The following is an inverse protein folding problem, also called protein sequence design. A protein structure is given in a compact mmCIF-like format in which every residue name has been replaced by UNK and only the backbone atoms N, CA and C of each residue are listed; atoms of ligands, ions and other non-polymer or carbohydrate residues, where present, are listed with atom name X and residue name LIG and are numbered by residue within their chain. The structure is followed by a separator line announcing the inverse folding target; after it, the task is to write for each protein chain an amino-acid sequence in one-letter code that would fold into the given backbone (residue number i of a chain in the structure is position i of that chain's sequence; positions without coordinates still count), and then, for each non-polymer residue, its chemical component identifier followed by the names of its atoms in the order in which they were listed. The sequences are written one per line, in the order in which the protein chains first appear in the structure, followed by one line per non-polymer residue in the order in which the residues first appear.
data_IF_754197578495
#
_entry.id   IF_754197578495
#
_cell.length_a   1.000
_cell.length_b   1.000
_cell.length_c   1.000
_cell.angle_alpha   90.00
_cell.angle_beta   90.00
_cell.angle_gamma   90.00
#
_symmetry.space_group_name_H-M   'P 1'
#
loop_
_entity.id
_entity.type
_entity.pdbx_description
1 polymer ?
#
# COMPACT_ATOMS: atom_id res chain seq x y z
N UNK A 1 -28.69 0.23 13.77
CA UNK A 1 -28.59 -1.17 14.11
C UNK A 1 -27.53 -1.41 14.96
N UNK A 2 -26.82 -1.11 16.17
CA UNK A 2 -25.07 -1.57 16.24
C UNK A 2 -25.44 -2.91 16.36
N UNK A 3 -24.24 -3.50 15.43
CA UNK A 3 -23.28 -4.71 15.72
C UNK A 3 -23.01 -4.92 17.28
N UNK A 4 -23.58 -6.46 17.45
CA UNK A 4 -23.22 -7.00 18.75
C UNK A 4 -21.64 -6.89 19.27
N UNK A 5 -21.03 -6.99 20.28
CA UNK A 5 -19.67 -6.86 20.45
C UNK A 5 -19.24 -8.11 19.86
N UNK A 6 -20.15 -9.81 20.13
CA UNK A 6 -19.73 -10.85 18.90
C UNK A 6 -19.10 -10.67 17.52
N UNK A 7 -20.09 -9.73 17.02
CA UNK A 7 -19.45 -9.69 15.67
C UNK A 7 -18.59 -9.14 15.28
N UNK A 8 -18.10 -7.76 15.98
CA UNK A 8 -16.82 -7.50 16.45
C UNK A 8 -15.54 -8.11 16.08
N UNK A 9 -15.93 -9.20 17.03
CA UNK A 9 -14.90 -9.95 17.28
C UNK A 9 -14.73 -11.04 16.65
N UNK A 10 -15.76 -11.40 15.86
CA UNK A 10 -15.47 -12.87 14.37
C UNK A 10 -14.74 -11.57 13.32
N UNK A 11 -15.10 -10.68 12.98
CA UNK A 11 -14.95 -9.64 12.07
C UNK A 11 -13.26 -9.55 12.07
N UNK A 12 -13.02 -8.63 13.09
CA UNK A 12 -11.19 -8.78 13.66
C UNK A 12 -10.30 -9.55 13.49
N UNK A 13 -11.01 -11.06 14.08
CA UNK A 13 -10.47 -12.97 13.65
C UNK A 13 -10.31 -12.95 11.99
N UNK A 14 -11.21 -12.52 11.51
CA UNK A 14 -10.71 -13.07 10.00
C UNK A 14 -10.10 -12.18 9.28
N UNK A 15 -10.00 -10.73 9.72
CA UNK A 15 -9.07 -10.07 9.54
C UNK A 15 -7.88 -10.28 9.98
N UNK A 16 -7.18 -11.13 10.74
CA UNK A 16 -6.29 -11.75 11.20
C UNK A 16 -5.65 -13.12 10.39
N UNK A 17 -6.59 -13.67 10.52
CA UNK A 17 -6.57 -14.97 9.57
C UNK A 17 -6.01 -14.53 8.23
N UNK A 18 -7.03 -13.85 7.46
CA UNK A 18 -6.67 -13.05 6.27
C UNK A 18 -5.31 -12.31 6.00
N UNK A 19 -4.77 -12.01 6.81
CA UNK A 19 -3.25 -11.53 6.85
C UNK A 19 -2.56 -12.49 7.19
N UNK A 20 -2.95 -13.62 7.62
CA UNK A 20 -1.95 -14.94 7.83
C UNK A 20 -2.41 -15.36 6.35
N UNK A 21 -3.09 -15.45 6.02
CA UNK A 21 -3.19 -15.90 4.42
C UNK A 21 -2.73 -15.18 3.47
N UNK A 22 -2.23 -13.82 3.20
CA UNK A 22 -1.58 -13.21 2.38
C UNK A 22 -0.31 -13.16 2.71
N UNK A 23 0.03 -13.39 4.30
CA UNK A 23 1.42 -13.66 4.43
C UNK A 23 2.49 -15.11 3.48
N UNK A 24 1.23 -15.81 3.78
CA UNK A 24 1.80 -17.17 3.31
C UNK A 24 1.78 -17.23 2.18
N UNK A 25 0.30 -17.18 1.77
CA UNK A 25 0.74 -17.22 0.06
C UNK A 25 1.17 -16.56 -0.90
N UNK A 26 2.01 -15.13 -0.19
CA UNK A 26 2.77 -14.32 -0.83
C UNK A 26 4.06 -14.75 -0.85
N UNK A 27 4.79 -15.79 0.27
CA UNK A 27 5.42 -15.79 0.24
C UNK A 27 6.19 -17.62 -0.70
N UNK A 28 4.67 -18.52 -0.74
CA UNK A 28 4.57 -19.57 -1.47
C UNK A 28 4.98 -19.33 -2.59
N UNK A 29 3.91 -18.00 -3.62
CA UNK A 29 4.17 -17.42 -4.26
C UNK A 29 5.73 -17.25 -5.30
N UNK A 30 6.59 -16.80 -3.84
CA UNK A 30 7.82 -16.34 -4.53
C UNK A 30 8.86 -17.42 -4.21
N UNK A 31 8.64 -18.74 -3.33
CA UNK A 31 9.68 -19.66 -2.90
C UNK A 31 8.85 -20.94 -4.18
N UNK A 32 7.48 -20.78 -4.87
CA UNK A 32 7.21 -22.15 -5.77
C UNK A 32 7.19 -21.30 -7.26
N UNK A 33 8.21 -20.05 -7.15
CA UNK A 33 8.24 -19.74 -9.30
C UNK A 33 7.78 -20.80 -10.22
N UNK A 34 7.51 -21.33 -10.88
CA UNK A 34 6.54 -20.27 -11.59
C UNK A 34 5.19 -20.47 -11.42
N UNK A 35 4.85 -21.04 -10.17
CA UNK A 35 3.06 -21.24 -10.22
C UNK A 35 2.73 -20.02 -10.09
N UNK A 36 1.37 -20.26 -10.80
CA UNK A 36 0.49 -18.72 -10.35
C UNK A 36 -0.75 -18.78 -9.33
N UNK A 37 -1.17 -20.46 -8.97
CA UNK A 37 -1.78 -20.17 -8.44
C UNK A 37 -1.81 -19.44 -6.66
N UNK A 38 -0.57 -19.34 -6.23
CA UNK A 38 -0.47 -18.63 -5.12
C UNK A 38 -0.38 -17.57 -5.16
N UNK A 39 0.06 -16.86 -6.24
CA UNK A 39 -0.11 -15.35 -6.73
C UNK A 39 -1.61 -14.75 -6.61
N UNK A 40 -1.95 -15.75 -7.86
CA UNK A 40 -3.72 -15.51 -7.36
C UNK A 40 -4.52 -15.25 -5.85
N UNK A 41 -4.05 -16.32 -5.28
CA UNK A 41 -4.58 -16.71 -3.70
C UNK A 41 -4.70 -15.87 -3.30
N UNK A 42 -2.95 -15.17 -3.42
CA UNK A 42 -2.51 -13.83 -2.34
C UNK A 42 -3.03 -12.77 -2.87
N UNK A 43 -3.67 -12.52 -3.78
CA UNK A 43 -4.42 -11.10 -4.27
C UNK A 43 -5.74 -11.42 -3.72
N UNK A 44 -6.56 -12.62 -4.38
CA UNK A 44 -7.79 -12.95 -3.25
C UNK A 44 -7.51 -12.82 -1.95
N UNK A 45 -7.04 -13.31 -1.41
CA UNK A 45 -6.82 -12.91 0.65
C UNK A 45 -6.44 -11.29 0.64
N UNK A 46 -5.74 -10.35 -0.20
CA UNK A 46 -5.62 -9.00 -0.01
C UNK A 46 -7.20 -8.69 -0.41
N UNK A 47 -7.32 -8.92 -1.40
CA UNK A 47 -8.93 -8.31 -1.51
C UNK A 47 -9.97 -8.39 -0.28
N UNK A 48 -10.32 -9.75 -0.13
CA UNK A 48 -10.83 -10.33 0.84
C UNK A 48 -10.86 -9.89 2.44
N UNK A 49 -9.79 -9.14 2.76
CA UNK A 49 -9.00 -9.12 3.72
C UNK A 49 -9.27 -7.60 4.01
N UNK A 50 -9.08 -6.42 2.89
CA UNK A 50 -9.08 -5.44 2.72
C UNK A 50 -10.91 -4.82 2.75
N UNK A 51 -11.29 -5.79 2.09
CA UNK A 51 -12.78 -5.74 2.07
C UNK A 51 -13.58 -5.57 3.59
N UNK A 52 -13.03 -6.44 4.44
CA UNK A 52 -13.50 -6.38 5.65
C UNK A 52 -13.06 -4.88 6.18
N UNK A 53 -11.35 -4.24 6.23
CA UNK A 53 -11.43 -3.19 6.78
C UNK A 53 -12.14 -2.10 6.14
N UNK A 54 -12.37 -1.66 4.49
CA UNK A 54 -13.35 -0.97 4.21
C UNK A 54 -14.76 -1.08 5.00
N UNK A 55 -15.01 -2.21 5.16
CA UNK A 55 -16.23 -1.70 5.47
C UNK A 55 -16.71 -2.02 7.33
N UNK A 56 -15.55 -1.89 8.43
CA UNK A 56 -15.73 -1.55 9.41
C UNK A 56 -15.10 0.05 8.98
N UNK A 57 -14.09 0.76 8.54
CA UNK A 57 -14.01 1.59 8.03
C UNK A 57 -15.08 3.00 7.60
N UNK A 58 -15.84 1.94 6.86
CA UNK A 58 -17.43 3.00 6.36
C UNK A 58 -18.61 2.56 6.69
N UNK A 59 -18.96 1.20 7.09
CA UNK A 59 -19.81 1.08 7.58
C UNK A 59 -20.89 2.04 8.59
N UNK A 60 -20.07 2.19 9.95
CA UNK A 60 -20.86 3.21 10.63
C UNK A 60 -21.10 4.62 9.91
N UNK A 61 -21.45 5.26 8.99
CA UNK A 61 -21.37 6.25 8.60
C UNK A 61 -23.08 5.95 8.00
N UNK A 62 -23.94 6.50 9.14
CA UNK A 62 -25.39 6.93 9.04
C UNK A 62 -25.86 7.45 8.11
N UNK A 63 -25.06 8.36 7.45
CA UNK A 63 -25.90 9.60 6.50
C UNK A 63 -24.61 9.41 5.27
N UNK A 64 -25.22 8.19 3.80
CA UNK A 64 -24.66 8.70 2.72
C UNK A 64 -23.14 7.53 2.69
N UNK A 65 -23.02 7.69 1.25
CA UNK A 65 -21.66 6.61 1.20
C UNK A 65 -20.58 8.19 1.10
N UNK A 66 -19.75 8.27 1.57
CA UNK A 66 -18.71 9.38 1.37
C UNK A 66 -18.12 8.92 0.51
N UNK A 67 -17.83 8.67 -0.68
CA UNK A 67 -17.46 7.98 -2.00
C UNK A 67 -16.34 9.00 -2.17
N UNK A 68 -16.01 9.95 -2.17
CA UNK A 68 -14.60 10.97 -1.88
C UNK A 68 -13.85 10.62 -0.69
N UNK A 69 -14.34 10.14 0.62
CA UNK A 69 -13.44 9.77 1.73
C UNK A 69 -13.08 8.52 1.33
N UNK A 70 -13.05 7.37 0.66
CA UNK A 70 -12.99 6.28 0.41
C UNK A 70 -12.36 6.22 -0.54
N UNK A 71 -12.39 6.88 -1.74
CA UNK A 71 -11.01 7.17 -2.61
C UNK A 71 -9.99 7.87 -1.98
N UNK A 72 -10.19 8.75 -1.31
CA UNK A 72 -8.90 9.02 -0.21
C UNK A 72 -8.47 8.14 0.95
N UNK A 73 -8.64 7.30 0.91
CA UNK A 73 -8.48 6.21 1.85
C UNK A 73 -7.22 4.89 1.21
N UNK A 74 -6.46 4.80 2.29
CA UNK A 74 -4.75 4.19 1.63
C UNK A 74 -5.72 2.48 1.16
N UNK A 75 -6.25 1.99 2.21
CA UNK A 75 -6.60 0.98 2.08
C UNK A 75 -7.45 0.46 0.84
N UNK A 76 -8.53 1.47 0.35
CA UNK A 76 -9.11 1.58 -0.45
C UNK A 76 -8.42 1.22 -1.85
N UNK A 77 -6.91 2.03 -1.95
CA UNK A 77 -6.09 2.18 -3.15
C UNK A 77 -5.27 0.63 -3.51
N UNK A 78 -4.97 -0.15 -2.14
CA UNK A 78 -4.55 -1.03 -2.24
C UNK A 78 -5.85 -2.00 -2.60
N UNK A 79 -6.95 -1.99 -2.36
CA UNK A 79 -7.87 -2.97 -2.89
C UNK A 79 -8.17 -2.75 -4.12
N UNK A 80 -7.98 -1.47 -4.57
CA UNK A 80 -8.19 -1.38 -6.29
C UNK A 80 -7.06 -1.58 -7.00
N UNK A 81 -5.53 -1.87 -6.57
CA UNK A 81 -4.53 -2.19 -6.82
C UNK A 81 -4.58 -3.43 -7.24
N UNK A 82 -4.90 -4.47 -6.26
CA UNK A 82 -4.89 -5.45 -5.70
C UNK A 82 -5.96 -6.07 -6.73
N UNK A 83 -7.17 -5.84 -6.74
CA UNK A 83 -8.16 -6.46 -7.95
C UNK A 83 -7.83 -6.15 -9.60
N UNK A 84 -6.93 -5.08 -10.10
CA UNK A 84 -6.01 -4.95 -11.07
C UNK A 84 -4.87 -6.10 -11.30
N UNK A 85 -3.84 -6.48 -10.18
CA UNK A 85 -2.84 -7.36 -10.79
C UNK A 85 -3.42 -9.33 -10.32
N UNK A 86 -4.93 -9.03 -9.83
CA UNK A 86 -5.24 -10.28 -9.76
C UNK A 86 -5.79 -10.70 -11.26
N UNK A 87 -5.93 -9.54 -11.97
CA UNK A 87 -6.40 -10.17 -13.52
C UNK A 87 -5.36 -9.97 -14.75
N UNK A 88 -4.18 -9.55 -14.14
CA UNK A 88 -3.44 -9.44 -15.45
C UNK A 88 -1.65 -9.80 -15.02
N UNK A 89 -0.62 -9.80 -15.90
CA UNK A 89 -0.05 -10.66 -15.89
C UNK A 89 0.69 -10.57 -14.37
N UNK A 90 1.45 -12.15 -13.75
CA UNK A 90 2.22 -12.34 -12.79
C UNK A 90 3.29 -11.21 -12.22
N UNK A 91 3.28 -10.63 -11.75
CA UNK A 91 4.46 -9.44 -10.92
C UNK A 91 4.74 -9.61 -9.80
N UNK A 92 6.00 -10.68 -9.43
CA UNK A 92 6.01 -10.70 -7.93
C UNK A 92 6.88 -9.84 -6.85
N UNK A 93 7.44 -8.79 -7.77
CA UNK A 93 7.63 -7.25 -6.83
C UNK A 93 6.29 -6.56 -6.18
N UNK A 94 5.04 -6.53 -6.86
CA UNK A 94 4.06 -6.14 -6.34
C UNK A 94 3.37 -6.79 -4.59
N UNK A 95 3.81 -7.75 -4.53
CA UNK A 95 3.58 -8.58 -3.22
C UNK A 95 4.35 -8.14 -2.02
N UNK A 96 5.52 -7.87 -2.22
CA UNK A 96 6.41 -7.59 -1.30
C UNK A 96 5.78 -6.33 -0.03
N UNK A 97 5.02 -5.18 -0.28
CA UNK A 97 4.39 -4.22 0.56
C UNK A 97 3.34 -5.28 1.24
N UNK A 98 2.39 -5.59 0.56
CA UNK A 98 1.70 -7.49 1.72
C UNK A 98 2.24 -8.24 2.46
N UNK A 99 3.25 -8.37 2.12
CA UNK A 99 4.27 -9.34 3.30
C UNK A 99 4.51 -8.12 4.76
N UNK A 100 4.80 -6.98 4.03
CA UNK A 100 5.38 -6.26 5.45
C UNK A 100 4.13 -5.79 5.93
N UNK A 101 3.08 -5.10 5.45
CA UNK A 101 1.76 -4.83 5.74
C UNK A 101 1.19 -6.08 7.04
N UNK A 102 0.93 -7.41 6.00
CA UNK A 102 0.48 -8.12 7.14
C UNK A 102 1.49 -9.07 8.20
N UNK A 103 2.79 -8.49 8.34
CA UNK A 103 3.37 -9.05 9.14
C UNK A 103 3.32 -8.17 10.03
N UNK A 104 2.90 -7.19 10.18
CA UNK A 104 2.59 -6.14 11.43
C UNK A 104 1.41 -6.23 11.88
N UNK A 105 0.51 -6.80 11.08
CA UNK A 105 -0.79 -6.60 11.29
C UNK A 105 -1.57 -7.97 11.88
N UNK A 106 -0.40 -9.24 11.92
CA UNK A 106 -0.30 -10.20 12.85
C UNK A 106 0.16 -10.06 13.52
N UNK A 107 1.38 -9.95 14.20
CA UNK A 107 2.24 -9.01 15.52
C UNK A 107 1.20 -8.11 16.36
N UNK A 108 0.21 -7.41 15.14
CA UNK A 108 -0.62 -6.28 16.32
C UNK A 108 -1.71 -7.26 17.16
N UNK A 109 -2.24 -8.50 15.90
CA UNK A 109 -3.25 -8.67 16.84
C UNK A 109 -3.06 -10.06 17.53
N UNK A 110 -1.88 -10.46 17.56
CA UNK A 110 -1.04 -11.19 18.42
C UNK A 110 -0.51 -10.56 19.83
N UNK A 111 -0.23 -9.18 20.05
CA UNK A 111 0.07 -8.60 20.74
C UNK A 111 -1.38 -8.36 21.68
N UNK A 112 -2.42 -7.58 21.32
CA UNK A 112 -3.84 -7.11 21.51
C UNK A 112 -4.66 -7.92 22.20
N UNK A 113 -4.55 -9.03 21.35
CA UNK A 113 -5.77 -9.98 21.37
C UNK A 113 -5.61 -11.42 21.71
N UNK A 114 -4.49 -12.01 21.10
CA UNK A 114 -3.96 -13.38 21.01
C UNK A 114 -3.51 -13.87 22.34
N UNK A 115 -1.99 -12.84 23.25
CA UNK A 115 -1.65 -13.19 24.22
C UNK A 115 -2.42 -13.01 25.25
N UNK A 116 -2.99 -11.87 25.25
CA UNK A 116 -3.85 -11.45 26.54
C UNK A 116 -4.88 -12.45 26.92
N UNK A 117 -5.49 -12.51 25.73
CA UNK A 117 -6.64 -14.12 25.69
C UNK A 117 -6.30 -15.75 25.78
N UNK A 118 -4.87 -16.27 25.24
CA UNK A 118 -4.91 -17.48 25.47
C UNK A 118 -3.50 -17.62 26.83
N UNK A 119 -2.53 -16.51 26.64
CA UNK A 119 -1.71 -16.88 27.23
C UNK A 119 -1.41 -15.16 28.06
N UNK A 120 -2.46 -15.17 29.22
CA UNK A 120 -2.70 -13.47 29.83
C UNK A 120 -1.05 -13.62 30.94
N UNK A 121 -0.28 -14.58 31.39
CA UNK A 121 0.47 -14.67 31.98
C UNK A 121 1.98 -14.52 31.23
N UNK A 122 2.02 -14.29 30.29
CA UNK A 122 3.11 -14.02 29.03
C UNK A 122 3.23 -12.47 28.75
N UNK A 123 2.96 -11.49 29.92
CA UNK A 123 3.16 -10.26 29.71
C UNK A 123 4.74 -9.76 29.04
N UNK A 124 5.67 -10.74 29.51
CA UNK A 124 6.90 -10.37 28.83
C UNK A 124 7.19 -10.86 27.39
N UNK A 125 6.74 -11.63 27.04
CA UNK A 125 6.36 -12.02 25.12
C UNK A 125 5.55 -10.86 24.87
N UNK A 126 4.50 -10.23 25.48
CA UNK A 126 3.48 -8.88 24.59
C UNK A 126 4.02 -8.28 24.68
N UNK A 127 5.30 -7.52 25.82
CA UNK A 127 6.17 -6.79 25.93
C UNK A 127 7.19 -6.70 24.69
N UNK A 128 7.54 -7.72 24.67
CA UNK A 128 8.75 -8.09 23.32
C UNK A 128 8.11 -7.53 22.42
N UNK A 129 6.87 -8.34 21.25
CA UNK A 129 6.23 -8.37 20.19
C UNK A 129 5.78 -6.76 19.91
N UNK A 130 5.31 -5.93 21.34
CA UNK A 130 5.28 -4.05 21.54
C UNK A 130 6.55 -3.47 20.90
N UNK A 131 7.50 -3.82 21.67
CA UNK A 131 8.98 -3.35 21.53
C UNK A 131 9.33 -3.56 19.99
N UNK A 132 9.58 -4.73 19.43
CA UNK A 132 9.55 -5.18 18.39
C UNK A 132 8.98 -4.40 17.40
N UNK A 133 7.88 -4.09 17.60
CA UNK A 133 6.84 -3.23 16.43
C UNK A 133 6.61 -2.31 16.40
N UNK A 134 7.32 -1.51 17.59
CA UNK A 134 7.45 -0.07 17.39
C UNK A 134 8.74 0.24 17.07
N UNK A 135 9.73 -0.80 17.32
CA UNK A 135 10.99 -0.26 16.66
C UNK A 135 11.60 -0.39 15.39
N UNK A 136 10.46 -1.11 14.64
CA UNK A 136 11.26 -1.71 13.54
C UNK A 136 9.88 -1.00 12.31
N UNK A 137 8.49 -0.62 13.10
CA UNK A 137 7.49 -0.22 12.25
C UNK A 137 7.98 1.08 11.38
N UNK A 138 8.23 1.72 12.42
CA UNK A 138 8.77 3.48 10.87
C UNK A 138 9.84 3.13 9.69
N UNK A 139 10.90 2.09 9.97
CA UNK A 139 11.84 1.61 9.12
C UNK A 139 10.87 0.87 8.29
N UNK A 140 10.50 -0.15 8.38
CA UNK A 140 9.68 -0.99 7.62
C UNK A 140 8.35 -0.48 6.32
N UNK A 141 7.56 0.65 7.12
CA UNK A 141 6.89 1.89 6.12
C UNK A 141 8.00 2.42 5.21
N UNK A 142 8.99 3.49 5.93
CA UNK A 142 10.19 3.85 4.61
C UNK A 142 10.49 3.08 3.80
N UNK A 143 10.82 1.99 4.31
CA UNK A 143 11.75 1.14 2.93
C UNK A 143 10.41 0.50 2.04
N UNK A 144 9.41 0.30 2.73
CA UNK A 144 8.35 -0.14 1.83
C UNK A 144 8.11 0.83 0.92
N UNK A 145 8.05 1.88 1.05
CA UNK A 145 7.43 3.45 0.28
C UNK A 145 8.45 3.76 -1.08
N UNK A 146 9.97 3.38 -0.02
CA UNK A 146 10.79 3.30 -1.05
C UNK A 146 10.95 1.98 -2.50
N UNK A 147 10.60 1.63 -1.88
CA UNK A 147 10.12 0.29 -2.71
C UNK A 147 9.27 0.35 -3.94
N UNK A 148 8.28 0.74 -3.01
CA UNK A 148 6.81 1.01 -4.03
C UNK A 148 7.10 2.16 -5.73
N UNK A 149 7.89 3.11 -5.12
CA UNK A 149 8.56 4.14 -5.78
C UNK A 149 9.45 3.62 -6.42
N UNK A 150 10.52 3.14 -6.25
CA UNK A 150 11.82 2.62 -6.89
C UNK A 150 11.62 1.62 -7.71
N UNK A 151 11.30 0.16 -6.55
CA UNK A 151 11.14 -0.70 -6.70
C UNK A 151 10.04 -1.20 -8.01
N UNK A 152 8.68 -1.39 -8.16
CA UNK A 152 7.89 -1.23 -8.27
C UNK A 152 7.60 -0.53 -9.76
N UNK A 153 7.41 0.94 -9.16
CA UNK A 153 7.56 1.66 -10.91
C UNK A 153 8.66 1.29 -11.40
N UNK A 154 9.89 1.46 -10.68
CA UNK A 154 11.06 0.82 -11.90
C UNK A 154 11.14 0.29 -12.61
N UNK A 155 9.85 -0.92 -12.31
CA UNK A 155 10.06 -2.50 -13.13
C UNK A 155 8.85 -2.32 -14.21
N UNK A 156 8.04 -1.13 -13.74
CA UNK A 156 7.31 -1.10 -14.29
C UNK A 156 7.03 -0.47 -15.59
N UNK A 157 8.07 0.88 -15.37
CA UNK A 157 8.54 2.02 -16.04
C UNK A 157 9.63 1.09 -17.16
N UNK A 158 10.36 0.40 -16.77
CA UNK A 158 11.67 -0.22 -17.42
C UNK A 158 11.21 -1.44 -18.70
N UNK A 159 10.03 -2.05 -17.30
CA UNK A 159 9.05 -2.98 -18.83
C UNK A 159 8.02 -2.87 -20.07
N UNK A 160 7.98 -1.29 -19.31
CA UNK A 160 6.80 -0.72 -20.28
C UNK A 160 8.08 -0.08 -21.58
N UNK A 161 9.24 -0.04 -21.28
CA UNK A 161 10.17 0.79 -22.46
C UNK A 161 10.52 -0.58 -22.78
N UNK A 162 10.76 -1.71 -22.58
CA UNK A 162 10.58 -3.52 -23.19
C UNK A 162 9.43 -3.75 -24.17
N UNK A 163 8.43 -3.44 -23.42
CA UNK A 163 7.16 -3.55 -24.77
C UNK A 163 6.41 -5.13 -23.30
N UNK A 164 6.58 -5.28 -22.35
CA UNK A 164 6.06 -6.06 -21.13
C UNK A 164 5.12 -5.46 -20.20
N UNK A 165 5.02 -4.45 -20.29
CA UNK A 165 4.10 -3.66 -19.02
C UNK A 165 3.43 -2.94 -20.02
N UNK A 166 1.75 -3.09 -19.95
CA UNK A 166 1.16 -1.88 -20.49
C UNK A 166 1.13 -0.99 -19.95
N UNK A 167 0.91 0.34 -21.18
CA UNK A 167 0.30 1.93 -20.32
C UNK A 167 -0.53 1.77 -19.71
N UNK A 168 -1.89 0.73 -19.45
CA UNK A 168 -2.84 0.94 -18.45
C UNK A 168 -2.14 0.72 -17.07
N UNK A 169 -1.61 -0.01 -16.95
CA UNK A 169 -0.82 -0.86 -15.65
C UNK A 169 0.17 0.29 -15.31
N UNK A 170 0.95 0.88 -15.90
CA UNK A 170 2.11 2.21 -16.14
C UNK A 170 0.76 3.28 -15.05
N UNK A 171 -0.32 4.14 -16.03
CA UNK A 171 -1.14 5.11 -15.49
C UNK A 171 -1.81 4.52 -13.98
N UNK A 172 -2.16 3.32 -13.90
CA UNK A 172 -2.87 3.03 -12.83
C UNK A 172 -2.01 2.52 -11.42
N UNK A 173 -0.94 2.17 -11.34
CA UNK A 173 -0.11 2.57 -10.98
C UNK A 173 0.69 3.59 -10.37
N UNK A 174 0.90 4.60 -11.25
CA UNK A 174 1.06 5.82 -11.06
C UNK A 174 0.34 6.70 -10.55
N UNK A 175 -1.40 6.56 -10.49
CA UNK A 175 -2.25 7.23 -9.69
C UNK A 175 -2.25 6.00 -8.69
N UNK A 176 -2.06 5.17 -8.26
CA UNK A 176 -1.76 4.76 -7.01
C UNK A 176 -0.60 5.18 -6.04
N UNK A 177 0.30 5.26 -6.86
CA UNK A 177 1.53 6.68 -5.94
C UNK A 177 0.97 7.41 -5.75
N UNK A 178 0.10 8.13 -6.59
CA UNK A 178 0.13 9.79 -6.54
C UNK A 178 -1.28 9.66 -5.19
N UNK A 179 -2.12 8.50 -5.36
CA UNK A 179 -2.40 8.60 -3.98
C UNK A 179 -1.61 8.36 -2.24
N UNK A 180 -0.92 7.56 -2.56
CA UNK A 180 0.35 7.24 -1.92
C UNK A 180 0.86 8.67 -0.91
N UNK A 181 1.10 9.41 -2.36
CA UNK A 181 1.96 10.78 -1.56
C UNK A 181 0.93 11.92 -0.78
N UNK A 182 -0.71 11.69 -1.18
CA UNK A 182 -1.15 12.37 0.03
C UNK A 182 -1.43 11.55 1.16
N UNK A 183 -1.96 10.49 0.84
CA UNK A 183 -1.81 9.52 2.39
C UNK A 183 -0.72 9.00 3.27
N UNK A 184 0.57 8.56 2.93
CA UNK A 184 1.43 8.23 3.52
C UNK A 184 2.91 9.35 3.37
N UNK A 185 2.85 10.40 4.69
CA UNK A 185 4.30 10.53 5.06
C UNK A 185 5.45 10.41 4.84
N UNK A 186 5.60 8.63 4.36
CA UNK A 186 7.06 8.22 4.39
C UNK A 186 6.76 8.28 2.77
N UNK A 187 5.60 8.04 1.71
CA UNK A 187 5.59 8.43 0.35
C UNK A 187 6.08 9.44 -0.28
N UNK A 188 5.24 10.69 0.76
CA UNK A 188 6.08 12.16 0.72
C UNK A 188 6.60 12.48 0.56
N UNK A 189 7.30 11.82 1.62
CA UNK A 189 8.73 12.82 2.23
C UNK A 189 9.47 12.14 0.97
N UNK A 190 9.66 11.01 0.45
CA UNK A 190 10.41 10.62 -0.43
C UNK A 190 10.49 10.85 -1.70
N UNK A 191 9.12 10.86 -1.90
CA UNK A 191 8.92 11.73 -3.37
C UNK A 191 9.66 12.83 -3.78
N UNK A 192 9.33 14.01 -2.19
CA UNK A 192 9.57 15.28 -2.66
C UNK A 192 11.21 15.40 -2.44
N UNK A 193 11.51 14.68 -1.69
CA UNK A 193 13.01 14.10 -1.91
C UNK A 193 13.73 13.93 -2.90
N UNK A 194 13.38 13.18 -4.48
CA UNK A 194 13.26 13.01 -5.57
C UNK A 194 13.07 14.04 -6.39
N UNK A 195 11.89 14.94 -5.81
CA UNK A 195 11.75 16.23 -6.76
C UNK A 195 12.53 17.32 -6.59
N UNK A 196 13.34 17.65 -4.84
CA UNK A 196 14.52 18.20 -4.29
C UNK A 196 15.78 17.66 -4.92
N UNK A 197 16.41 16.52 -5.67
CA UNK A 197 17.00 16.39 -5.92
C UNK A 197 16.70 16.26 -7.53
N UNK A 198 16.04 16.81 -8.66
CA UNK A 198 15.74 16.80 -9.86
C UNK A 198 15.36 18.24 -9.83
N UNK A 199 15.24 18.53 -8.84
CA UNK A 199 15.48 20.39 -9.22
C UNK A 199 16.51 20.90 -8.83
N UNK A 200 17.81 20.38 -8.38
CA UNK A 200 19.07 21.06 -7.94
C UNK A 200 19.95 20.46 -9.43
N UNK A 201 19.61 19.23 -9.90
CA UNK A 201 20.03 19.12 -10.94
C UNK A 201 19.65 19.90 -12.41
N UNK A 202 18.42 20.58 -12.21
CA UNK A 202 18.19 21.03 -13.13
C UNK A 202 18.56 22.65 -13.71
N UNK A 203 18.53 23.29 -11.72
CA UNK A 203 19.62 24.11 -12.37
C UNK A 203 20.66 24.41 -12.01
N UNK A 204 21.58 23.28 -11.71
CA UNK A 204 22.74 23.52 -11.84
C UNK A 204 23.67 23.03 -13.01
N UNK A 205 22.83 22.02 -13.96
CA UNK A 205 23.44 21.96 -14.95
C UNK A 205 23.20 23.24 -16.30
N UNK A 206 23.98 23.61 -17.01
CA UNK A 206 23.83 24.88 -18.03
C UNK A 206 23.38 24.49 -19.06
N UNK A 207 23.36 23.10 -19.57
CA UNK A 207 22.80 22.66 -20.96
C UNK A 207 21.91 21.98 -20.91
N UNK A 208 20.87 22.11 -19.74
CA UNK A 208 19.65 21.54 -20.12
C UNK A 208 18.69 22.38 -20.93
N UNK A 209 17.85 22.17 -21.73
CA UNK A 209 17.07 22.80 -22.46
C UNK A 209 15.68 23.16 -22.04
N UNK A 210 15.42 24.43 -22.14
CA UNK A 210 14.25 25.51 -21.53
C UNK A 210 12.93 24.14 -21.19
N UNK A 211 12.82 23.74 -22.76
CA UNK A 211 11.78 22.60 -22.68
C UNK A 211 11.82 21.48 -22.03
N UNK A 212 12.28 20.87 -21.41
CA UNK A 212 13.17 20.07 -19.97
C UNK A 212 12.74 20.63 -19.11
N UNK A 213 12.88 21.82 -18.58
CA UNK A 213 12.53 22.68 -17.15
C UNK A 213 10.91 22.71 -17.38
N UNK A 214 10.45 23.40 -18.26
CA UNK A 214 9.20 23.26 -18.30
C UNK A 214 8.00 22.50 -18.03
N UNK A 215 8.56 21.16 -19.54
CA UNK A 215 7.53 19.87 -19.26
C UNK A 215 7.91 19.14 -17.70
N UNK A 216 8.93 19.50 -17.19
CA UNK A 216 9.15 18.51 -16.05
C UNK A 216 8.42 19.64 -14.78
N UNK A 217 8.43 20.91 -14.48
CA UNK A 217 7.87 21.79 -13.76
C UNK A 217 5.91 21.49 -13.74
N UNK A 218 5.87 21.28 -14.80
CA UNK A 218 4.02 21.14 -15.27
C UNK A 218 4.01 19.66 -14.65
N UNK A 219 4.50 18.35 -15.02
CA UNK A 219 4.46 17.31 -14.32
C UNK A 219 5.04 17.23 -12.96
N UNK A 220 5.40 18.32 -12.40
CA UNK A 220 5.54 17.94 -10.80
C UNK A 220 4.19 18.57 -10.31
N UNK A 221 4.06 20.00 -10.78
CA UNK A 221 2.80 20.50 -10.32
C UNK A 221 1.56 19.52 -10.63
N UNK A 222 1.30 19.40 -12.06
CA UNK A 222 0.45 18.14 -11.50
C UNK A 222 0.69 17.03 -10.79
N UNK A 223 1.31 16.61 -10.64
CA UNK A 223 1.84 15.57 -9.55
C UNK A 223 1.33 16.28 -8.48
N UNK A 224 1.72 16.92 -7.65
CA UNK A 224 1.58 17.89 -6.72
C UNK A 224 0.34 18.10 -6.23
N UNK A 225 -0.64 18.76 -7.12
CA UNK A 225 -1.89 19.41 -7.30
C UNK A 225 -3.22 18.13 -6.52
N UNK A 226 -3.80 18.90 -5.20
CA UNK A 226 -4.87 17.90 -4.99
C UNK A 226 -5.24 17.36 -5.71
N UNK A 227 -5.90 16.23 -5.89
CA UNK A 227 -6.97 15.41 -6.96
C UNK A 227 -8.26 16.26 -6.17
N UNK A 228 -8.74 16.86 -5.30
CA UNK A 228 -10.37 17.24 -4.76
C UNK A 228 -9.93 18.70 -5.18
N UNK A 229 -8.79 19.27 -4.91
CA UNK A 229 -9.34 21.01 -4.76
C UNK A 229 -9.27 21.55 -6.29
N UNK A 230 -10.62 21.79 -6.44
CA UNK A 230 -10.90 22.42 -7.92
C UNK A 230 -9.89 23.81 -7.20
N UNK A 231 -9.04 24.59 -8.69
CA UNK A 231 -9.02 25.71 -8.81
C UNK A 231 -10.25 26.64 -8.66
N UNK A 232 -10.41 27.37 -7.26
CA UNK A 232 -11.79 28.31 -7.59
C UNK A 232 -11.45 29.16 -8.63
N UNK A 233 -12.25 28.96 -10.17
CA UNK A 233 -12.16 30.11 -11.15
C UNK A 233 -12.14 31.31 -10.86
#
# INVERSE_FOLDING_TARGET
MTLSTEQFKTLHFAWFVGHGLIFLSCLISILLYPFSIFYRFAYISVISTYSIVLYNSYKPLQQGLPIKRMLLDENTQYFIISVYFLFTKKRLATLLPFIVYSSFHILEYAETELIPTLFPDQTQLQTRIKEFRTKYYEQAMDLTSRYEVCGIMGLLLLGFFVLRTSLTCLLLYAHFLRMRYFMSTYTRNYIDGIFGHIDRLLTTHPKVPPTVVKTYAKVKEAWMSDPIEKKKL
#
